data_IF_024770249876
#
_entry.id   IF_024770249876
#
_cell.length_a   1.000
_cell.length_b   1.000
_cell.length_c   1.000
_cell.angle_alpha   90.00
_cell.angle_beta   90.00
_cell.angle_gamma   90.00
#
_symmetry.space_group_name_H-M   'P 1'
#
loop_
_entity.id
_entity.type
_entity.pdbx_description
1 polymer ?
#
# COMPACT_ATOMS: atom_id res chain seq x y z
N UNK A 1 -9.45 18.66 -0.85
CA UNK A 1 -11.05 19.09 -1.18
C UNK A 1 -11.42 17.74 -1.00
N UNK A 2 -12.36 17.60 0.07
CA UNK A 2 -13.16 15.85 0.63
C UNK A 2 -12.63 15.15 1.88
N UNK A 3 -11.32 15.70 2.45
CA UNK A 3 -10.97 15.42 4.36
C UNK A 3 -11.94 16.03 4.33
N UNK A 4 -13.07 16.90 4.56
CA UNK A 4 -13.87 17.30 5.38
C UNK A 4 -14.79 16.07 5.59
N UNK A 5 -15.11 15.01 4.32
CA UNK A 5 -16.27 13.80 4.17
C UNK A 5 -15.32 13.03 5.52
N UNK A 6 -14.24 12.70 5.29
CA UNK A 6 -13.62 11.69 6.16
C UNK A 6 -13.65 12.14 7.66
N UNK A 7 -13.23 13.35 8.00
CA UNK A 7 -13.61 13.92 9.29
C UNK A 7 -14.87 13.77 9.94
N UNK A 8 -15.90 14.04 8.84
CA UNK A 8 -17.45 13.40 9.57
C UNK A 8 -17.78 12.50 9.55
N UNK A 9 -17.43 11.47 8.72
CA UNK A 9 -17.15 9.59 9.02
C UNK A 9 -16.92 9.26 10.51
N UNK A 10 -15.20 10.23 10.62
CA UNK A 10 -14.48 9.75 11.58
C UNK A 10 -15.48 10.12 13.02
N UNK A 11 -15.50 11.09 13.07
CA UNK A 11 -16.48 11.59 13.86
C UNK A 11 -17.92 10.70 13.93
N UNK A 12 -18.48 10.54 13.07
CA UNK A 12 -19.69 9.33 13.44
C UNK A 12 -19.17 8.12 13.59
N UNK A 13 -17.71 7.55 13.91
CA UNK A 13 -17.73 6.30 14.32
C UNK A 13 -17.00 6.57 15.82
N UNK A 14 -16.69 7.58 15.95
CA UNK A 14 -16.18 8.08 17.11
C UNK A 14 -16.23 7.60 18.27
N UNK A 15 -18.19 7.21 18.56
CA UNK A 15 -18.73 6.54 19.61
C UNK A 15 -17.75 5.19 20.28
N UNK A 16 -17.48 4.76 18.98
CA UNK A 16 -17.09 3.05 19.06
C UNK A 16 -15.54 3.18 19.94
N UNK A 17 -14.89 4.45 20.40
CA UNK A 17 -13.41 4.49 20.85
C UNK A 17 -13.42 4.87 22.07
N UNK A 18 -14.44 6.31 21.75
CA UNK A 18 -14.32 7.49 22.81
C UNK A 18 -14.80 6.59 24.11
N UNK A 19 -14.05 7.44 25.44
CA UNK A 19 -14.45 6.60 26.80
C UNK A 19 -14.36 5.43 27.03
N UNK A 20 -13.69 4.39 25.91
CA UNK A 20 -12.97 2.80 25.81
C UNK A 20 -11.98 3.35 27.13
N UNK A 21 -11.79 2.33 27.83
CA UNK A 21 -9.61 2.14 28.24
C UNK A 21 -9.04 2.08 27.64
N UNK A 22 -7.58 2.59 27.47
CA UNK A 22 -6.50 1.60 26.35
C UNK A 22 -6.36 0.03 26.64
N UNK A 23 -6.37 -0.61 27.96
CA UNK A 23 -6.20 -1.82 27.80
C UNK A 23 -7.56 -2.50 27.10
N UNK A 24 -8.39 -1.69 27.25
CA UNK A 24 -10.00 -2.85 26.56
C UNK A 24 -9.53 -2.48 25.15
N UNK A 25 -9.25 -1.21 24.33
CA UNK A 25 -9.01 -1.02 23.26
C UNK A 25 -7.72 -1.90 22.45
N UNK A 26 -6.66 -2.01 23.09
CA UNK A 26 -5.67 -2.98 22.88
C UNK A 26 -5.72 -3.98 22.89
N UNK A 27 -6.69 -4.94 23.86
CA UNK A 27 -7.15 -6.19 24.33
C UNK A 27 -7.90 -6.35 22.42
N UNK A 28 -8.46 -5.91 22.64
CA UNK A 28 -9.64 -6.19 21.26
C UNK A 28 -9.14 -5.21 19.67
N UNK A 29 -8.16 -5.45 19.41
CA UNK A 29 -8.06 -4.87 18.36
C UNK A 29 -9.36 -5.25 16.68
N UNK A 30 -9.02 -6.39 16.53
CA UNK A 30 -10.48 -7.25 15.78
C UNK A 30 -11.48 -7.22 16.15
N UNK A 31 -12.13 -6.87 17.25
CA UNK A 31 -13.19 -7.09 17.69
C UNK A 31 -13.51 -5.08 17.45
N UNK A 32 -12.61 -4.29 17.92
CA UNK A 32 -12.92 -2.79 17.51
C UNK A 32 -13.37 -2.77 15.77
N UNK A 33 -12.30 -3.45 15.03
CA UNK A 33 -12.31 -2.93 13.51
C UNK A 33 -13.12 -3.43 13.02
N UNK A 34 -13.98 -4.94 13.60
CA UNK A 34 -15.28 -5.63 13.11
C UNK A 34 -16.60 -4.42 13.25
N UNK A 35 -17.01 -3.55 14.35
CA UNK A 35 -17.49 -2.32 15.44
C UNK A 35 -17.86 -1.53 14.32
N UNK A 36 -16.54 -0.85 14.20
CA UNK A 36 -16.16 0.42 13.24
C UNK A 36 -16.70 -0.07 11.53
N UNK A 37 -16.45 -1.08 10.94
CA UNK A 37 -16.92 -1.47 9.56
C UNK A 37 -18.17 -2.20 9.60
N UNK A 38 -18.79 -2.54 10.63
CA UNK A 38 -20.37 -2.79 10.57
C UNK A 38 -21.33 -2.30 11.45
N UNK A 39 -21.27 -1.12 11.43
CA UNK A 39 -22.05 0.15 11.87
C UNK A 39 -23.12 0.08 11.32
N UNK A 40 -24.26 -0.15 11.58
CA UNK A 40 -25.73 -0.65 11.01
C UNK A 40 -26.17 0.71 10.12
N UNK A 41 -25.77 1.95 10.76
CA UNK A 41 -26.60 2.78 9.87
C UNK A 41 -25.14 3.10 9.07
N UNK A 42 -23.80 3.67 9.33
CA UNK A 42 -23.29 4.00 7.98
C UNK A 42 -23.49 2.99 7.24
N UNK A 43 -23.07 1.83 6.91
CA UNK A 43 -23.47 0.85 5.86
C UNK A 43 -24.46 1.19 5.01
N UNK A 44 -25.71 2.30 5.06
CA UNK A 44 -26.83 2.68 4.52
C UNK A 44 -25.49 3.56 3.48
N UNK A 45 -24.10 4.18 3.98
CA UNK A 45 -23.77 5.40 2.97
C UNK A 45 -22.23 4.88 1.83
N UNK A 46 -22.67 3.59 2.20
CA UNK A 46 -21.33 2.70 1.71
C UNK A 46 -20.93 1.66 2.45
N UNK A 47 -20.96 0.78 2.40
CA UNK A 47 -20.46 -0.76 3.41
C UNK A 47 -19.37 -0.55 2.60
N UNK A 48 -18.11 -0.71 3.97
CA UNK A 48 -16.95 -1.31 3.46
C UNK A 48 -16.15 -0.82 2.04
N UNK A 49 -16.87 0.59 1.59
CA UNK A 49 -15.50 1.37 0.83
C UNK A 49 -15.99 2.62 1.17
N UNK A 50 -15.30 3.51 0.33
CA UNK A 50 -15.45 5.23 -0.10
C UNK A 50 -15.42 6.22 1.52
N UNK A 51 -15.44 6.86 2.24
CA UNK A 51 -14.53 7.91 3.22
C UNK A 51 -15.08 7.07 4.62
N UNK A 52 -16.41 6.10 4.58
CA UNK A 52 -16.75 5.23 5.65
C UNK A 52 -15.57 4.78 6.04
N UNK A 53 -14.70 3.92 4.96
CA UNK A 53 -14.08 2.74 5.15
C UNK A 53 -12.25 3.14 5.59
N UNK A 54 -12.33 4.40 4.79
CA UNK A 54 -11.12 5.41 5.05
C UNK A 54 -11.00 6.22 6.23
N UNK A 55 -12.57 5.95 6.93
CA UNK A 55 -12.20 6.34 8.50
C UNK A 55 -11.98 5.24 9.74
N UNK A 56 -12.62 4.37 9.05
CA UNK A 56 -12.33 3.18 10.12
C UNK A 56 -10.96 2.77 9.69
N UNK A 57 -10.46 3.04 8.84
CA UNK A 57 -8.91 2.95 8.62
C UNK A 57 -8.12 3.80 9.87
N UNK A 58 -8.39 4.81 9.67
CA UNK A 58 -8.14 6.36 9.91
C UNK A 58 -7.89 5.68 11.94
N UNK A 59 -9.48 5.47 12.17
CA UNK A 59 -9.67 5.06 13.66
C UNK A 59 -8.53 3.84 13.98
N UNK A 60 -8.67 2.63 13.03
CA UNK A 60 -7.79 1.27 13.77
C UNK A 60 -6.89 1.77 13.78
N UNK A 61 -5.89 2.36 12.72
CA UNK A 61 -4.28 2.67 12.12
C UNK A 61 -4.21 3.32 13.64
N UNK A 62 -4.71 3.78 14.17
CA UNK A 62 -4.37 5.40 15.30
C UNK A 62 -4.30 3.79 16.49
N UNK A 63 -5.52 2.95 16.89
CA UNK A 63 -6.01 1.81 17.67
C UNK A 63 -4.28 1.10 17.67
N UNK A 64 -3.61 0.82 16.41
CA UNK A 64 -2.43 0.18 16.33
C UNK A 64 -1.55 1.06 16.43
N UNK A 65 -1.44 1.92 16.27
CA UNK A 65 -0.24 2.73 16.82
C UNK A 65 -0.17 3.11 18.28
N UNK A 66 -1.26 3.08 18.65
CA UNK A 66 -1.14 2.97 20.82
C UNK A 66 -0.62 1.80 21.20
N UNK A 67 -1.19 0.31 20.36
CA UNK A 67 -1.15 -0.58 20.93
C UNK A 67 0.43 -1.00 20.97
N UNK A 68 1.37 -0.65 19.78
CA UNK A 68 2.59 -0.39 19.46
C UNK A 68 3.22 -0.19 20.85
N UNK A 69 2.97 1.59 20.51
CA UNK A 69 3.12 2.62 22.02
C UNK A 69 2.92 1.49 23.56
N UNK A 70 2.34 1.24 23.47
CA UNK A 70 2.25 0.29 25.18
C UNK A 70 2.65 -0.89 25.00
N UNK A 71 2.97 -1.65 24.15
CA UNK A 71 4.20 -2.80 23.90
C UNK A 71 5.41 -2.48 23.69
N UNK A 72 6.07 -1.08 23.86
CA UNK A 72 7.27 -0.23 23.14
C UNK A 72 7.57 -0.92 21.81
N UNK A 73 6.63 -1.25 21.27
CA UNK A 73 7.03 -2.15 19.72
C UNK A 73 6.66 -1.42 18.55
N UNK A 74 7.57 -1.50 17.24
CA UNK A 74 7.09 -0.36 16.16
C UNK A 74 5.66 -1.59 15.63
N UNK A 75 4.86 -1.18 14.92
CA UNK A 75 3.64 -2.04 14.69
C UNK A 75 4.08 -3.50 13.66
N UNK A 76 4.90 -3.47 12.88
CA UNK A 76 5.23 -4.38 12.23
C UNK A 76 6.12 -5.66 13.25
N UNK A 77 6.74 -4.88 14.26
CA UNK A 77 6.95 -6.22 15.25
C UNK A 77 5.38 -6.11 16.09
N UNK A 78 4.94 -5.69 17.02
CA UNK A 78 3.95 -6.03 17.14
C UNK A 78 2.80 -7.56 16.64
N UNK A 79 2.53 -6.84 15.28
CA UNK A 79 1.95 -7.87 14.63
C UNK A 79 2.76 -9.17 14.22
N UNK A 80 3.92 -9.20 13.78
CA UNK A 80 5.01 -10.31 13.63
C UNK A 80 5.24 -11.35 15.03
N UNK A 81 5.27 -10.76 16.14
CA UNK A 81 5.51 -11.55 17.80
C UNK A 81 4.11 -12.02 17.76
N UNK A 82 2.75 -11.90 17.17
CA UNK A 82 1.49 -12.49 17.39
C UNK A 82 1.53 -13.59 17.04
N UNK A 83 0.60 -14.83 18.09
CA UNK A 83 0.83 -15.86 17.18
C UNK A 83 -0.33 -16.12 15.44
N UNK A 84 0.18 -17.50 15.06
CA UNK A 84 -1.16 -17.21 13.43
C UNK A 84 -2.30 -17.40 14.09
N UNK A 85 -3.04 -17.55 15.27
CA UNK A 85 -4.62 -17.52 15.56
C UNK A 85 -4.65 -16.29 15.96
N UNK A 86 -3.78 -15.31 16.47
CA UNK A 86 -3.92 -13.77 16.58
C UNK A 86 -4.16 -12.94 16.00
N UNK A 87 -3.10 -13.11 15.13
CA UNK A 87 -3.28 -12.60 12.98
C UNK A 87 -4.95 -12.94 12.70
N UNK A 88 -4.77 -14.23 12.80
CA UNK A 88 -6.44 -14.50 11.99
C UNK A 88 -7.29 -13.73 12.49
N UNK A 89 -7.48 -13.76 14.10
CA UNK A 89 -8.64 -13.34 14.55
C UNK A 89 -8.27 -11.56 14.47
N UNK A 90 -7.56 -10.76 14.26
CA UNK A 90 -7.97 -9.94 13.62
C UNK A 90 -8.83 -9.43 12.42
N UNK A 91 -8.81 -10.28 11.88
CA UNK A 91 -9.57 -10.13 10.35
C UNK A 91 -11.10 -10.78 10.62
N UNK A 92 -11.52 -9.85 9.43
CA UNK A 92 -13.40 -10.37 9.40
C UNK A 92 -13.55 -11.29 8.17
N UNK A 93 -13.80 -12.46 8.12
CA UNK A 93 -13.37 -13.85 7.38
C UNK A 93 -14.85 -13.80 6.50
N UNK A 94 -16.01 -12.84 7.00
CA UNK A 94 -17.27 -12.69 6.29
C UNK A 94 -16.61 -12.71 5.19
N UNK A 95 -17.40 -13.19 3.84
CA UNK A 95 -17.23 -12.86 2.12
C UNK A 95 -15.66 -13.39 1.37
N UNK A 96 -14.84 -13.72 2.39
CA UNK A 96 -13.55 -14.45 2.07
C UNK A 96 -13.73 -16.02 2.35
N UNK A 97 -14.61 -17.26 2.72
CA UNK A 97 -14.50 -18.71 3.08
C UNK A 97 -14.32 -19.28 2.26
N UNK A 98 -15.07 -18.64 1.13
CA UNK A 98 -14.83 -19.39 -0.36
C UNK A 98 -13.39 -19.80 -1.25
N UNK A 99 -12.33 -18.42 -1.05
CA UNK A 99 -11.30 -18.09 -1.09
C UNK A 99 -10.50 -18.60 -0.27
N UNK A 100 -10.55 -18.53 1.13
CA UNK A 100 -9.39 -18.86 2.11
C UNK A 100 -10.37 -19.02 3.50
N UNK A 101 -10.45 -19.97 3.84
CA UNK A 101 -10.50 -20.08 5.42
C UNK A 101 -9.64 -20.11 6.46
N UNK A 102 -10.07 -19.30 7.87
CA UNK A 102 -9.51 -18.97 9.20
C UNK A 102 -8.33 -19.86 8.95
N UNK A 103 -8.60 -22.21 9.15
CA UNK A 103 -7.55 -22.51 9.83
C UNK A 103 -6.48 -22.81 8.85
N UNK A 104 -6.91 -22.28 7.06
CA UNK A 104 -5.90 -22.26 6.27
C UNK A 104 -4.98 -20.93 6.45
N UNK A 105 -5.85 -20.12 6.62
CA UNK A 105 -4.63 -18.75 7.03
C UNK A 105 -3.76 -19.43 8.13
N UNK A 106 -4.38 -19.73 9.37
CA UNK A 106 -3.65 -20.29 10.80
C UNK A 106 -2.35 -20.97 9.93
N UNK A 107 -2.74 -22.31 8.58
CA UNK A 107 -1.59 -23.21 8.38
C UNK A 107 -0.31 -22.11 7.59
N UNK A 108 -1.13 -21.35 6.89
CA UNK A 108 0.15 -20.29 6.16
C UNK A 108 0.96 -19.75 6.87
N UNK A 109 0.25 -19.32 7.99
CA UNK A 109 1.37 -18.66 8.93
C UNK A 109 2.29 -19.35 9.82
N UNK A 110 1.82 -20.43 10.07
CA UNK A 110 2.47 -21.37 10.52
C UNK A 110 3.55 -22.10 9.68
N UNK A 111 3.29 -22.04 8.20
CA UNK A 111 4.61 -22.71 7.79
C UNK A 111 5.33 -21.39 7.36
N UNK A 112 5.31 -20.47 7.27
CA UNK A 112 6.23 -19.47 7.14
C UNK A 112 6.97 -18.80 8.65
N UNK A 113 6.43 -19.51 9.34
CA UNK A 113 6.82 -19.31 10.71
C UNK A 113 9.43 -19.70 10.42
N UNK A 114 9.34 -20.85 10.41
CA UNK A 114 11.11 -21.02 9.87
C UNK A 114 10.96 -20.15 9.25
N UNK A 115 12.64 -19.87 9.72
CA UNK A 115 13.71 -18.76 9.78
C UNK A 115 13.02 -17.56 9.37
N UNK A 116 12.34 -16.96 10.76
CA UNK A 116 11.51 -15.83 10.71
C UNK A 116 12.70 -14.72 11.35
N UNK A 117 13.69 -16.02 12.20
CA UNK A 117 14.60 -14.68 12.81
C UNK A 117 16.22 -14.43 11.76
N UNK A 118 16.56 -15.13 11.26
CA UNK A 118 16.96 -14.94 10.30
C UNK A 118 17.25 -13.95 8.94
N UNK A 119 15.37 -13.76 8.56
CA UNK A 119 14.73 -12.78 7.66
C UNK A 119 14.95 -11.45 8.64
N UNK A 120 14.59 -11.57 9.84
CA UNK A 120 14.95 -10.14 10.97
C UNK A 120 15.83 -9.48 10.74
N UNK A 121 16.83 -10.90 11.28
CA UNK A 121 18.28 -10.20 10.95
C UNK A 121 18.54 -9.32 9.78
N UNK A 122 18.20 -10.21 8.59
CA UNK A 122 18.18 -9.38 7.58
C UNK A 122 17.59 -7.92 6.98
N UNK A 123 16.29 -8.02 7.47
CA UNK A 123 15.64 -6.52 7.46
C UNK A 123 16.37 -6.01 8.17
N UNK A 124 16.43 -6.33 9.60
CA UNK A 124 16.76 -4.81 10.35
C UNK A 124 18.76 -4.58 9.78
N UNK A 125 19.25 -5.20 9.03
CA UNK A 125 20.84 -5.13 8.31
C UNK A 125 20.79 -4.41 7.10
N UNK A 126 19.66 -4.49 6.99
CA UNK A 126 19.86 -3.86 5.03
C UNK A 126 18.41 -3.12 4.89
N UNK A 127 17.73 -3.28 5.04
CA UNK A 127 15.92 -2.81 4.78
C UNK A 127 15.31 -3.70 4.01
N UNK A 128 14.03 -3.27 3.66
CA UNK A 128 13.19 -4.12 2.48
C UNK A 128 13.30 -2.94 1.39
N UNK A 129 13.15 -3.62 0.46
CA UNK A 129 13.70 -3.08 -0.54
C UNK A 129 12.35 -2.45 -1.25
N UNK A 130 12.65 -1.14 -2.13
CA UNK A 130 11.75 -0.07 -2.52
C UNK A 130 11.90 0.30 -3.73
N UNK A 131 11.28 1.06 -4.49
CA UNK A 131 10.71 1.64 -5.87
C UNK A 131 10.32 2.88 -5.70
N UNK A 132 10.98 3.59 -6.65
CA UNK A 132 10.63 5.16 -6.58
C UNK A 132 9.73 6.06 -8.00
N UNK A 133 8.68 6.22 -8.05
CA UNK A 133 8.18 7.04 -9.04
C UNK A 133 8.39 8.72 -8.87
N UNK A 134 9.41 9.07 -8.00
CA UNK A 134 10.17 10.80 -8.05
C UNK A 134 10.01 11.03 -9.63
N UNK A 135 11.08 10.41 -10.26
CA UNK A 135 11.27 10.78 -11.74
C UNK A 135 10.53 10.65 -12.75
N UNK A 136 8.87 9.60 -12.13
CA UNK A 136 8.62 9.39 -13.30
C UNK A 136 7.10 10.54 -13.51
N UNK A 137 7.00 11.77 -13.20
CA UNK A 137 5.45 12.33 -13.37
C UNK A 137 5.27 12.91 -14.50
N UNK A 138 4.09 13.10 -14.98
CA UNK A 138 3.32 13.66 -15.88
C UNK A 138 3.74 14.97 -15.89
N UNK A 139 4.47 15.86 -16.94
CA UNK A 139 4.67 17.16 -17.30
C UNK A 139 5.94 17.33 -17.07
N UNK A 140 7.10 17.00 -16.77
CA UNK A 140 8.26 16.80 -16.41
C UNK A 140 9.07 17.14 -17.85
N UNK A 141 10.15 17.92 -17.82
CA UNK A 141 10.66 18.43 -18.83
C UNK A 141 11.58 16.89 -18.68
N UNK A 142 12.33 16.63 -20.26
CA UNK A 142 12.98 15.23 -20.01
C UNK A 142 14.43 15.46 -19.69
N UNK A 143 15.15 16.65 -19.12
CA UNK A 143 16.35 17.09 -18.94
C UNK A 143 15.59 16.71 -17.00
N UNK A 144 14.15 16.93 -16.80
CA UNK A 144 14.32 16.47 -15.08
C UNK A 144 13.96 14.87 -15.13
N UNK A 145 13.51 14.74 -16.08
CA UNK A 145 13.08 12.78 -15.98
C UNK A 145 14.27 12.43 -16.05
N UNK A 146 15.32 12.51 -16.94
CA UNK A 146 16.78 11.95 -16.85
C UNK A 146 17.80 12.78 -15.65
N UNK A 147 17.54 13.59 -14.83
CA UNK A 147 18.49 13.68 -13.42
C UNK A 147 17.91 12.92 -12.56
N UNK A 148 16.45 13.01 -12.34
CA UNK A 148 15.78 12.25 -11.19
C UNK A 148 16.00 10.37 -11.19
N UNK A 149 16.01 10.35 -12.71
CA UNK A 149 16.50 9.06 -13.09
C UNK A 149 17.49 8.26 -12.82
N UNK A 150 18.64 9.11 -12.78
CA UNK A 150 20.12 9.08 -12.82
C UNK A 150 20.08 8.96 -10.88
N UNK A 151 19.71 9.91 -10.10
CA UNK A 151 19.37 9.82 -9.25
C UNK A 151 19.17 8.73 -8.20
N UNK A 152 18.06 8.34 -8.98
CA UNK A 152 17.38 7.01 -8.07
C UNK A 152 18.06 5.88 -8.60
N UNK A 153 18.70 5.74 -9.49
CA UNK A 153 20.06 4.35 -9.41
C UNK A 153 20.99 5.05 -8.80
N UNK A 154 21.53 5.90 -8.48
CA UNK A 154 22.59 6.08 -7.45
C UNK A 154 22.13 5.75 -6.25
N UNK A 155 20.65 6.54 -5.86
CA UNK A 155 20.32 5.97 -4.57
C UNK A 155 20.30 4.28 -4.46
N UNK A 156 20.72 3.62 -5.36
CA UNK A 156 20.56 2.55 -5.50
C UNK A 156 18.91 1.27 -5.27
N UNK A 157 18.10 2.38 -6.07
CA UNK A 157 16.61 1.61 -6.46
C UNK A 157 17.45 0.78 -7.94
N UNK A 158 16.16 -0.15 -7.82
CA UNK A 158 16.54 -1.30 -9.21
C UNK A 158 15.30 -1.37 -9.82
N UNK A 159 14.17 -0.25 -9.43
CA UNK A 159 12.92 -0.23 -10.43
C UNK A 159 12.54 1.78 -9.63
N UNK A 160 12.10 2.05 -11.07
CA UNK A 160 11.23 3.35 -10.58
C UNK A 160 9.73 3.16 -11.94
N UNK A 161 9.12 4.03 -11.95
CA UNK A 161 7.57 4.14 -12.14
C UNK A 161 7.62 5.45 -13.16
N UNK A 162 6.68 5.40 -14.04
CA UNK A 162 6.42 6.55 -14.57
C UNK A 162 5.13 6.26 -14.75
N UNK A 163 4.63 7.99 -14.66
CA UNK A 163 3.31 8.01 -14.74
C UNK A 163 2.94 8.18 -16.91
N UNK A 164 2.11 7.65 -17.23
CA UNK A 164 1.67 7.53 -18.04
C UNK A 164 0.00 7.42 -18.70
N UNK A 165 -0.56 7.80 -19.85
CA UNK A 165 -2.08 7.78 -20.19
C UNK A 165 -2.33 9.37 -20.72
N UNK A 166 -1.35 10.14 -20.85
CA UNK A 166 -1.26 11.37 -21.17
C UNK A 166 -1.56 11.65 -22.80
N UNK A 167 -0.41 11.43 -23.43
CA UNK A 167 -0.91 11.31 -24.88
C UNK A 167 0.41 10.26 -25.29
N UNK A 168 0.12 9.12 -26.13
CA UNK A 168 0.60 8.14 -26.36
C UNK A 168 1.64 8.27 -26.80
N UNK A 169 1.75 9.10 -28.27
CA UNK A 169 3.52 9.88 -28.84
C UNK A 169 4.23 10.35 -27.69
N UNK A 170 3.96 10.93 -26.75
CA UNK A 170 4.46 11.39 -25.12
C UNK A 170 5.09 10.50 -24.66
N UNK A 171 4.31 9.42 -24.19
CA UNK A 171 4.49 8.15 -23.82
C UNK A 171 5.26 7.29 -23.72
N UNK A 172 5.50 7.06 -25.31
CA UNK A 172 6.28 6.09 -25.73
C UNK A 172 7.62 6.70 -25.83
N UNK A 173 7.83 7.87 -26.28
CA UNK A 173 9.21 8.79 -25.99
C UNK A 173 9.46 9.20 -24.79
N UNK A 174 8.91 9.07 -23.84
CA UNK A 174 9.37 9.26 -22.44
C UNK A 174 9.91 7.69 -21.93
N UNK A 175 9.27 6.92 -22.19
CA UNK A 175 9.44 5.64 -21.82
C UNK A 175 10.81 5.31 -22.48
N UNK A 176 10.75 5.23 -23.84
CA UNK A 176 12.66 5.28 -24.80
C UNK A 176 13.07 6.13 -23.78
N UNK A 177 13.43 7.42 -23.42
CA UNK A 177 14.00 8.25 -23.04
C UNK A 177 14.42 8.27 -21.26
N UNK A 178 13.89 6.78 -20.58
CA UNK A 178 13.65 6.46 -19.82
C UNK A 178 14.29 5.05 -19.60
N UNK A 179 14.13 4.60 -20.50
CA UNK A 179 15.19 3.33 -20.60
C UNK A 179 16.61 3.34 -20.97
N UNK A 180 16.86 4.37 -21.57
CA UNK A 180 18.08 4.52 -22.67
C UNK A 180 18.63 5.59 -21.20
N UNK A 181 18.22 5.87 -20.10
CA UNK A 181 18.38 7.06 -19.28
C UNK A 181 18.96 5.74 -18.31
N UNK A 182 18.56 4.21 -17.75
CA UNK A 182 18.60 3.99 -16.45
C UNK A 182 19.32 2.16 -17.13
N UNK A 183 19.28 2.00 -18.42
CA UNK A 183 19.38 0.78 -19.15
C UNK A 183 18.84 -0.17 -18.62
N UNK A 184 19.42 -1.58 -19.30
CA UNK A 184 18.26 -2.90 -19.00
C UNK A 184 18.33 -3.38 -17.37
N UNK A 185 18.80 -3.21 -17.01
CA UNK A 185 18.78 -4.15 -15.29
C UNK A 185 17.76 -3.55 -14.66
N UNK A 186 17.74 -2.01 -14.94
CA UNK A 186 16.84 -1.58 -13.77
C UNK A 186 15.05 -1.74 -14.32
N UNK A 187 14.55 -1.77 -13.35
CA UNK A 187 12.85 -2.25 -13.85
C UNK A 187 12.10 -0.97 -13.82
N UNK A 188 11.34 -0.92 -14.73
CA UNK A 188 10.63 0.69 -15.58
C UNK A 188 9.41 -0.10 -15.10
N UNK A 189 7.88 0.18 -14.30
CA UNK A 189 7.11 -0.08 -14.16
C UNK A 189 5.93 1.23 -14.79
N UNK A 190 5.31 1.00 -15.08
CA UNK A 190 4.10 2.10 -15.84
C UNK A 190 2.82 2.61 -15.21
N UNK A 191 2.19 3.56 -15.04
CA UNK A 191 0.81 3.74 -14.01
C UNK A 191 -0.08 4.63 -14.70
N UNK A 192 -0.94 4.62 -14.99
CA UNK A 192 -2.31 5.16 -16.22
C UNK A 192 -3.25 5.79 -15.06
N UNK A 193 -3.17 5.54 -13.83
CA UNK A 193 -3.77 5.86 -12.95
C UNK A 193 -5.25 6.03 -13.68
N UNK A 194 -5.71 4.80 -13.94
CA UNK A 194 -7.59 4.53 -14.61
C UNK A 194 -8.10 5.36 -15.55
N UNK A 195 -7.12 5.60 -16.54
CA UNK A 195 -6.99 6.81 -17.65
C UNK A 195 -8.26 5.81 -18.58
N UNK A 196 -7.91 4.50 -18.88
CA UNK A 196 -8.02 3.85 -20.25
C UNK A 196 -9.58 2.81 -20.45
N UNK A 197 -10.27 2.66 -20.82
CA UNK A 197 -10.95 1.44 -20.86
C UNK A 197 -10.36 -0.01 -21.29
N UNK A 198 -10.91 -0.94 -22.05
CA UNK A 198 -9.63 -2.08 -21.64
C UNK A 198 -9.34 -2.20 -23.29
N UNK A 199 -9.54 -1.92 -24.30
CA UNK A 199 -9.40 -2.09 -25.32
C UNK A 199 -7.90 -0.48 -25.90
N UNK A 200 -8.42 0.50 -25.34
CA UNK A 200 -7.21 1.29 -25.36
C UNK A 200 -5.96 0.83 -24.42
N UNK A 201 -6.07 0.35 -23.30
CA UNK A 201 -4.89 -0.20 -22.08
C UNK A 201 -4.51 -0.70 -23.07
N UNK A 202 -4.68 -1.84 -23.82
CA UNK A 202 -4.17 -2.59 -24.73
C UNK A 202 -3.31 -2.36 -25.48
N UNK A 203 -4.16 -1.20 -26.55
CA UNK A 203 -3.30 -0.82 -27.43
C UNK A 203 -1.89 0.09 -27.04
N UNK A 204 -2.08 0.90 -25.80
CA UNK A 204 -1.53 1.77 -25.02
C UNK A 204 -0.01 0.39 -24.83
N UNK A 205 -0.34 -0.10 -23.97
CA UNK A 205 0.81 -1.29 -23.42
C UNK A 205 1.39 -1.71 -24.58
N UNK A 206 1.11 -2.36 -25.02
CA UNK A 206 1.36 -2.77 -26.71
C UNK A 206 2.40 -1.70 -27.22
N UNK A 207 1.76 -0.68 -27.49
CA UNK A 207 2.98 0.64 -28.14
C UNK A 207 4.15 0.67 -27.31
N UNK A 208 4.10 0.39 -25.93
CA UNK A 208 5.04 0.42 -24.60
C UNK A 208 5.89 -0.48 -24.79
N UNK A 209 5.36 -2.09 -24.82
CA UNK A 209 6.30 -3.00 -24.83
C UNK A 209 7.82 -3.26 -25.34
N UNK A 210 7.92 -2.22 -26.31
CA UNK A 210 9.20 -2.79 -27.42
C UNK A 210 10.58 -2.01 -25.65
N UNK A 211 10.09 -1.47 -25.16
CA UNK A 211 10.87 -0.44 -23.80
C UNK A 211 10.49 -1.65 -22.56
N UNK A 212 10.56 -2.57 -22.57
CA UNK A 212 10.37 -3.81 -21.65
C UNK A 212 9.87 -3.21 -19.96
N UNK A 213 8.34 -2.59 -19.79
CA UNK A 213 7.75 -2.55 -18.89
C UNK A 213 7.60 -3.15 -18.23
N UNK A 214 7.75 -3.23 -16.72
CA UNK A 214 7.73 -4.45 -15.56
C UNK A 214 6.20 -4.41 -15.31
N UNK A 215 5.32 -3.21 -14.93
CA UNK A 215 4.28 -3.61 -14.60
C UNK A 215 3.64 -2.76 -15.16
N UNK A 216 1.84 -2.84 -15.86
CA UNK A 216 1.38 -1.56 -16.20
C UNK A 216 0.11 -1.50 -14.56
N UNK A 217 0.24 -0.90 -14.34
CA UNK A 217 -0.45 -0.41 -12.88
C UNK A 217 -1.80 0.78 -13.33
N UNK A 218 -2.91 0.20 -12.41
CA UNK A 218 -4.15 0.93 -12.66
C UNK A 218 -4.72 0.82 -13.81
N UNK A 219 -5.00 0.07 -14.94
CA UNK A 219 -4.91 0.55 -16.31
C UNK A 219 -6.45 0.47 -17.07
N UNK A 220 -7.34 0.24 -16.09
CA UNK A 220 -8.79 0.72 -16.02
C UNK A 220 -9.45 1.26 -14.75
N UNK A 221 -11.14 0.81 -14.54
CA UNK A 221 -11.54 1.35 -13.23
C UNK A 221 -10.91 0.06 -12.19
N UNK A 222 -10.63 0.09 -10.75
CA UNK A 222 -10.14 -0.68 -10.04
C UNK A 222 -11.93 -1.65 -9.59
N UNK A 223 -12.97 -0.89 -10.67
CA UNK A 223 -14.03 -1.79 -10.30
C UNK A 223 -14.28 -3.26 -11.30
N UNK A 224 -13.74 -2.55 -12.47
CA UNK A 224 -13.37 -3.86 -13.76
C UNK A 224 -12.64 -5.00 -13.42
N UNK A 225 -12.99 -5.63 -12.69
CA UNK A 225 -12.34 -6.90 -12.62
C UNK A 225 -12.09 -7.89 -13.89
N UNK A 226 -13.14 -8.10 -14.45
CA UNK A 226 -13.10 -8.50 -15.95
C UNK A 226 -12.22 -8.07 -16.79
N UNK A 227 -12.61 -6.57 -17.00
CA UNK A 227 -11.25 -5.70 -17.77
C UNK A 227 -9.81 -5.67 -17.51
N UNK A 228 -9.57 -5.68 -16.00
CA UNK A 228 -8.05 -6.29 -15.83
C UNK A 228 -7.19 -7.52 -16.20
N UNK A 229 -8.64 -8.76 -16.00
CA UNK A 229 -8.59 -10.17 -16.67
C UNK A 229 -8.13 -9.95 -17.82
N UNK A 230 -8.92 -9.21 -18.65
CA UNK A 230 -8.67 -9.34 -20.51
C UNK A 230 -7.49 -8.46 -20.40
N UNK A 231 -7.54 -7.46 -19.96
CA UNK A 231 -5.67 -6.94 -20.01
C UNK A 231 -4.60 -7.76 -19.86
N UNK A 232 -4.50 -8.12 -18.81
CA UNK A 232 -3.72 -8.97 -18.20
C UNK A 232 -3.09 -10.08 -19.54
N UNK A 233 -4.45 -10.99 -19.70
CA UNK A 233 -4.21 -12.26 -20.92
C UNK A 233 -3.42 -11.56 -22.20
N UNK A 234 -3.60 -9.89 -22.34
CA UNK A 234 -3.83 -9.55 -23.61
C UNK A 234 -2.30 -8.79 -24.02
N UNK A 235 -1.76 -8.42 -22.58
CA UNK A 235 -0.50 -7.81 -22.96
C UNK A 235 1.08 -8.53 -22.06
N UNK A 236 1.00 -9.86 -22.17
CA UNK A 236 1.54 -10.31 -21.68
C UNK A 236 3.01 -10.21 -22.29
N UNK A 237 4.31 -10.21 -22.39
CA UNK A 237 4.61 -10.52 -20.63
C UNK A 237 4.55 -9.43 -19.57
N UNK A 238 4.57 -8.20 -20.20
CA UNK A 238 4.09 -6.95 -18.81
C UNK A 238 2.58 -7.45 -17.87
N UNK A 239 3.36 -7.42 -17.09
CA UNK A 239 2.44 -7.65 -15.45
C UNK A 239 1.37 -6.64 -15.30
N UNK A 240 0.33 -7.26 -15.04
CA UNK A 240 -1.00 -5.94 -14.46
C UNK A 240 -0.09 -5.94 -13.26
N UNK A 241 -0.80 -4.35 -12.41
CA UNK A 241 -0.83 -4.43 -11.31
C UNK A 241 -2.08 -3.11 -10.49
N UNK A 242 -2.28 -3.56 -9.35
CA UNK A 242 -3.65 -2.47 -9.06
C UNK A 242 -3.80 -3.36 -7.85
N UNK A 243 -4.50 -2.13 -6.82
CA UNK A 243 -4.92 -2.23 -5.79
C UNK A 243 -5.27 -1.02 -4.74
N UNK A 244 -4.40 0.00 -5.14
CA UNK A 244 -4.35 1.57 -4.37
C UNK A 244 -6.04 2.06 -4.31
N UNK A 245 -6.54 1.77 -5.32
CA UNK A 245 -7.73 2.48 -5.28
C UNK A 245 -9.52 1.47 -5.05
N UNK A 246 -9.11 -0.18 -5.21
CA UNK A 246 -10.05 -1.08 -4.57
C UNK A 246 -10.33 -1.38 -3.44
N UNK A 247 -11.63 -0.97 -3.33
CA UNK A 247 -12.53 -0.96 -2.45
C UNK A 247 -12.45 -1.44 -1.01
N UNK A 248 -12.11 -2.86 -0.81
CA UNK A 248 -11.91 -3.67 -0.20
C UNK A 248 -11.74 -5.25 -0.39
N UNK A 249 -11.77 -5.94 1.09
CA UNK A 249 -10.94 -6.64 0.56
C UNK A 249 -11.63 -8.45 -0.43
N UNK A 250 -13.02 -8.09 -0.51
CA UNK A 250 -13.61 -8.56 -1.41
C UNK A 250 -13.09 -8.50 -3.24
N UNK A 251 -13.44 -7.57 -2.95
CA UNK A 251 -12.80 -7.13 -4.89
C UNK A 251 -11.23 -7.86 -4.63
N UNK A 252 -10.60 -6.90 -3.65
CA UNK A 252 -9.33 -8.10 -4.09
C UNK A 252 -9.68 -9.37 -3.88
N UNK A 253 -10.37 -10.23 -2.94
CA UNK A 253 -10.47 -11.43 -3.41
C UNK A 253 -10.73 -12.08 -5.03
N UNK A 254 -12.01 -11.25 -5.46
CA UNK A 254 -12.18 -11.45 -6.83
C UNK A 254 -11.48 -11.40 -8.16
N UNK A 255 -10.54 -10.30 -7.53
CA UNK A 255 -9.01 -9.99 -8.57
C UNK A 255 -8.22 -11.19 -8.60
N UNK A 256 -8.15 -11.81 -7.68
CA UNK A 256 -7.42 -13.52 -7.56
C UNK A 256 -7.29 -14.12 -7.41
N UNK A 257 -9.01 -14.53 -7.22
CA UNK A 257 -10.05 -15.62 -8.26
C UNK A 257 -10.48 -15.53 -9.79
N UNK A 258 -9.97 -14.17 -10.34
CA UNK A 258 -10.64 -13.67 -11.83
C UNK A 258 -8.93 -13.84 -12.42
N UNK A 259 -7.95 -14.36 -11.92
CA UNK A 259 -6.52 -14.29 -12.27
C UNK A 259 -6.51 -12.74 -13.05
N UNK A 260 -7.04 -11.62 -12.40
CA UNK A 260 -6.98 -10.59 -13.19
C UNK A 260 -5.68 -9.57 -12.91
N UNK A 261 -4.85 -9.59 -12.08
CA UNK A 261 -3.49 -9.07 -11.41
C UNK A 261 -2.21 -9.76 -11.33
N UNK A 262 -1.09 -9.40 -12.05
CA UNK A 262 0.05 -10.30 -11.50
C UNK A 262 1.12 -9.65 -10.04
N UNK A 263 0.31 -8.66 -9.70
CA UNK A 263 0.79 -7.81 -8.81
C UNK A 263 -0.11 -6.66 -7.70
N UNK A 264 -0.27 -7.15 -6.31
CA UNK A 264 -1.27 -6.78 -5.67
C UNK A 264 -0.19 -5.31 -5.15
N UNK A 265 -1.58 -4.54 -5.08
CA UNK A 265 -1.00 -3.22 -4.42
C UNK A 265 -1.89 -3.05 -2.87
N UNK A 266 -1.35 -3.39 -1.97
CA UNK A 266 -2.05 -2.59 -0.96
C UNK A 266 -1.97 -1.24 -1.12
N UNK A 267 -2.66 -0.59 0.18
CA UNK A 267 -2.88 0.94 0.50
C UNK A 267 -3.20 0.91 2.09
N UNK A 268 -2.63 1.36 2.81
CA UNK A 268 -2.56 0.87 4.60
C UNK A 268 -3.85 2.05 4.83
N UNK A 269 -4.08 3.07 3.90
CA UNK A 269 -5.47 3.86 4.48
C UNK A 269 -6.79 3.70 3.53
N UNK A 270 -6.82 2.82 2.12
CA UNK A 270 -7.61 3.40 1.28
C UNK A 270 -8.73 2.41 1.99
N UNK A 271 -8.15 0.93 2.67
CA UNK A 271 -8.99 0.22 2.63
C UNK A 271 -8.88 0.63 4.26
N UNK A 272 -9.95 -0.61 5.18
CA UNK A 272 -10.25 -0.19 6.38
C UNK A 272 -8.51 -0.69 7.48
N UNK A 273 -7.83 -0.15 7.07
CA UNK A 273 -6.41 -0.40 7.78
C UNK A 273 -5.81 -1.41 8.03
N UNK A 274 -4.99 -2.16 9.02
CA UNK A 274 -4.06 -3.27 9.35
C UNK A 274 -4.81 -4.49 9.41
N UNK A 275 -6.11 -4.45 10.01
CA UNK A 275 -6.80 -5.95 9.75
C UNK A 275 -7.36 -6.35 8.65
N UNK A 276 -7.63 -5.18 7.86
CA UNK A 276 -8.31 -5.55 6.43
C UNK A 276 -7.08 -5.83 5.64
N UNK A 277 -5.92 -5.01 6.00
CA UNK A 277 -4.75 -5.27 4.85
C UNK A 277 -4.13 -6.89 5.25
N UNK A 278 -4.28 -7.63 6.63
CA UNK A 278 -3.49 -8.79 6.75
C UNK A 278 -4.52 -9.71 5.97
N UNK A 279 -6.17 -9.71 6.27
CA UNK A 279 -6.77 -10.30 5.24
C UNK A 279 -6.39 -10.52 3.93
N UNK A 280 -5.75 -8.93 3.60
CA UNK A 280 -5.44 -9.41 1.82
C UNK A 280 -4.19 -9.80 1.46
N UNK A 281 -3.36 -9.62 2.85
CA UNK A 281 -2.36 -10.52 2.66
C UNK A 281 -2.36 -11.69 2.36
N UNK A 282 -3.21 -12.03 3.28
CA UNK A 282 -3.31 -13.67 3.72
C UNK A 282 -3.87 -14.55 2.15
N UNK A 283 -4.36 -13.56 1.37
CA UNK A 283 -5.23 -13.73 0.51
C UNK A 283 -3.80 -13.77 -1.00
N UNK A 284 -3.05 -12.50 -0.79
CA UNK A 284 -2.32 -12.85 -1.47
C UNK A 284 -1.11 -13.98 -1.70
N UNK A 285 -1.03 -14.17 -0.47
CA UNK A 285 -0.07 -15.37 -0.01
C UNK A 285 -0.71 -16.73 -0.88
N UNK A 286 -2.00 -16.93 -0.56
CA UNK A 286 -2.88 -18.03 -0.61
C UNK A 286 -2.67 -18.33 -2.86
N UNK A 287 -3.19 -17.52 -3.09
CA UNK A 287 -2.77 -17.44 -4.50
C UNK A 287 -1.26 -16.98 -5.28
N UNK A 288 -0.50 -16.80 -4.38
CA UNK A 288 0.69 -16.94 -4.80
C UNK A 288 1.40 -15.46 -5.10
N UNK A 289 0.36 -14.47 -5.49
CA UNK A 289 0.64 -12.97 -5.93
C UNK A 289 1.40 -12.21 -5.70
N UNK A 290 2.89 -12.06 -5.68
CA UNK A 290 3.38 -10.76 -5.14
C UNK A 290 3.19 -9.45 -4.83
N UNK A 291 3.29 -9.07 -3.14
CA UNK A 291 2.79 -7.60 -3.13
C UNK A 291 3.61 -6.38 -2.81
N UNK A 292 3.81 -5.13 -3.75
CA UNK A 292 4.17 -4.24 -3.88
C UNK A 292 3.57 -2.80 -3.52
N UNK A 293 3.27 -2.48 -1.94
CA UNK A 293 2.29 -1.89 -1.82
C UNK A 293 2.38 -0.02 -2.69
N UNK A 294 1.24 0.64 -2.46
CA UNK A 294 1.09 1.94 -2.88
C UNK A 294 1.52 3.38 -1.57
N UNK A 295 2.22 3.98 -1.83
CA UNK A 295 2.61 4.60 -0.89
C UNK A 295 2.44 6.37 -1.45
N UNK A 296 1.96 6.58 -2.19
CA UNK A 296 2.28 8.14 -2.54
C UNK A 296 1.47 9.18 -2.16
N UNK A 297 0.67 8.57 -0.55
CA UNK A 297 0.35 10.08 -0.11
C UNK A 297 1.28 10.47 1.35
N UNK A 298 0.91 11.69 1.85
CA UNK A 298 1.35 12.18 3.40
C UNK A 298 1.37 11.22 3.79
N UNK A 299 2.36 10.87 4.97
CA UNK A 299 2.26 9.70 5.88
C UNK A 299 2.42 8.46 5.32
N UNK A 300 2.23 7.98 4.00
CA UNK A 300 1.21 6.44 3.58
C UNK A 300 2.57 5.84 3.68
N UNK A 301 3.93 6.48 3.03
CA UNK A 301 5.02 5.91 3.57
C UNK A 301 5.63 4.93 4.81
N UNK A 302 5.51 5.99 5.74
CA UNK A 302 5.85 5.70 6.96
C UNK A 302 4.77 4.70 7.67
N UNK A 303 3.80 4.50 7.33
CA UNK A 303 2.81 3.49 7.73
C UNK A 303 2.72 2.28 6.58
N UNK A 304 2.75 2.32 5.39
CA UNK A 304 2.57 1.05 4.96
C UNK A 304 3.87 -0.03 4.53
N UNK A 305 4.99 1.15 5.15
CA UNK A 305 6.31 0.09 5.64
C UNK A 305 5.97 -1.55 6.54
N UNK A 306 5.35 -0.77 7.60
CA UNK A 306 4.78 -1.57 8.88
C UNK A 306 4.34 -3.21 7.80
N UNK A 307 3.28 -2.84 7.26
CA UNK A 307 2.81 -3.89 6.43
C UNK A 307 3.38 -5.00 5.69
N UNK A 308 4.20 -3.78 4.58
CA UNK A 308 5.49 -5.07 3.96
C UNK A 308 6.15 -5.87 4.66
N UNK A 309 6.88 -5.09 6.23
CA UNK A 309 8.13 -5.85 6.76
C UNK A 309 7.22 -6.82 7.78
N UNK A 310 5.83 -6.97 8.16
CA UNK A 310 5.18 -8.12 8.65
C UNK A 310 4.58 -9.12 7.69
N UNK A 311 4.52 -8.65 6.15
CA UNK A 311 4.21 -9.69 5.19
C UNK A 311 5.01 -10.26 5.04
N UNK A 312 6.56 -9.92 5.21
CA UNK A 312 7.80 -10.60 4.78
C UNK A 312 7.94 -11.25 6.04
N UNK A 313 7.95 -10.51 7.46
CA UNK A 313 8.17 -11.76 8.28
C UNK A 313 7.47 -12.96 8.84
N UNK A 314 6.15 -12.70 8.55
CA UNK A 314 5.05 -13.51 9.05
C UNK A 314 4.50 -14.10 7.88
N UNK A 315 4.23 -13.72 6.98
CA UNK A 315 2.71 -14.18 6.15
C UNK A 315 3.97 -14.74 4.72
N UNK A 316 4.62 -13.79 3.80
CA UNK A 316 5.45 -14.09 2.54
C UNK A 316 6.61 -14.81 2.31
N UNK A 317 7.73 -14.77 3.61
CA UNK A 317 8.81 -14.58 3.76
C UNK A 317 9.68 -15.25 2.69
N UNK A 318 9.53 -13.63 2.42
CA UNK A 318 10.23 -13.45 0.66
C UNK A 318 10.08 -12.12 0.66
N UNK A 319 11.22 -11.57 -0.62
CA UNK A 319 11.06 -10.28 -0.93
C UNK A 319 11.16 -10.16 -2.41
N UNK A 320 10.94 -12.00 -2.70
CA UNK A 320 10.87 -11.40 -4.30
C UNK A 320 10.31 -11.45 -4.67
N UNK A 321 10.62 -10.31 -6.35
CA UNK A 321 9.32 -9.53 -6.71
C UNK A 321 8.35 -8.46 -5.77
N UNK A 322 9.33 -8.50 -4.58
CA UNK A 322 8.60 -7.43 -4.04
C UNK A 322 9.26 -6.15 -3.29
N UNK A 323 8.34 -4.78 -3.63
CA UNK A 323 9.32 -3.18 -3.31
C UNK A 323 7.86 -2.75 -2.93
N UNK A 324 8.71 -1.91 -1.89
CA UNK A 324 7.55 -0.95 -1.51
C UNK A 324 7.37 0.48 -2.50
N UNK A 325 6.84 1.15 -3.11
CA UNK A 325 6.82 2.87 -3.71
C UNK A 325 7.56 3.42 -2.72
N UNK A 326 8.45 4.18 -2.91
CA UNK A 326 9.06 5.52 -2.24
C UNK A 326 8.28 6.79 -3.03
N UNK A 327 7.91 7.87 -2.49
CA UNK A 327 7.90 9.10 -3.09
C UNK A 327 8.23 9.84 -2.04
N UNK A 328 9.54 10.93 -2.53
CA UNK A 328 10.75 11.67 -1.80
C UNK A 328 9.51 12.74 -1.19
N UNK A 329 8.37 13.05 -0.49
CA UNK A 329 8.28 14.38 0.06
C UNK A 329 7.68 14.40 1.23
N UNK A 330 7.85 15.58 1.85
CA UNK A 330 7.06 15.73 3.43
C UNK A 330 7.18 14.61 4.41
N UNK A 331 8.38 13.92 4.53
CA UNK A 331 8.86 13.60 5.39
C UNK A 331 9.36 14.31 6.80
N UNK A 332 9.85 14.96 6.64
CA UNK A 332 10.38 15.95 7.12
C UNK A 332 9.09 16.37 8.34
N UNK A 333 7.73 16.42 8.02
CA UNK A 333 6.86 16.91 8.79
C UNK A 333 6.62 15.40 10.02
N UNK A 334 7.31 14.54 9.78
CA UNK A 334 7.00 13.46 10.61
C UNK A 334 7.98 13.20 11.74
N UNK A 335 7.62 12.70 13.14
CA UNK A 335 9.09 12.99 14.25
C UNK A 335 9.52 11.52 14.14
N UNK A 336 9.42 10.49 13.80
CA UNK A 336 10.07 8.83 12.78
C UNK A 336 9.19 8.98 11.39
N UNK A 337 10.23 9.81 10.80
CA UNK A 337 10.04 10.05 9.01
C UNK A 337 10.74 8.50 8.61
N UNK A 338 10.14 7.85 7.18
CA UNK A 338 10.84 6.56 6.59
C UNK A 338 12.40 7.05 6.53
N UNK A 339 13.22 6.34 6.47
CA UNK A 339 14.90 6.51 6.03
C UNK A 339 14.83 5.71 4.56
N UNK A 340 15.40 6.09 4.06
CA UNK A 340 16.02 5.02 2.81
C UNK A 340 17.49 5.17 2.48
N UNK A 341 17.88 3.87 2.29
CA UNK A 341 19.31 3.80 2.15
C UNK A 341 19.55 2.26 1.02
N UNK A 342 20.69 2.88 0.24
CA UNK A 342 21.07 2.29 -1.15
C UNK A 342 19.28 0.99 -1.64
N UNK A 343 18.67 2.10 -2.32
CA UNK A 343 17.39 1.73 -2.30
C UNK A 343 16.62 0.86 -1.61
N UNK A 344 16.27 1.03 -0.24
CA UNK A 344 15.61 -0.03 1.07
C UNK A 344 15.52 1.04 2.34
N UNK A 345 14.23 1.08 2.43
CA UNK A 345 13.40 1.00 3.67
C UNK A 345 13.94 0.46 4.98
N UNK A 346 14.82 1.66 5.61
CA UNK A 346 15.06 1.08 6.74
C UNK A 346 14.59 0.74 8.02
N UNK A 347 14.05 -0.71 8.48
CA UNK A 347 13.16 -0.80 9.45
C UNK A 347 13.13 0.27 10.40
N UNK A 348 12.02 0.40 10.95
CA UNK A 348 11.79 2.08 12.12
C UNK A 348 11.76 0.78 13.37
N UNK A 349 12.47 1.62 14.05
CA UNK A 349 12.58 1.05 16.22
C UNK A 349 11.91 1.32 16.64
N UNK A 350 11.39 2.62 16.25
CA UNK A 350 10.11 3.74 17.55
C UNK A 350 9.12 2.80 17.01
N UNK A 351 8.75 2.85 18.72
CA UNK A 351 7.13 2.13 19.10
C UNK A 351 6.09 2.95 18.13
N UNK A 352 5.15 2.09 17.80
CA UNK A 352 4.00 2.56 16.96
C UNK A 352 3.95 2.53 15.46
N UNK A 353 3.57 3.41 14.88
CA UNK A 353 3.28 3.07 13.39
C UNK A 353 3.89 4.25 12.72
N UNK A 354 4.84 5.26 13.40
CA UNK A 354 5.96 6.23 12.33
C UNK A 354 4.61 7.59 12.34
N UNK A 355 3.32 7.28 12.12
CA UNK A 355 2.26 7.83 11.50
C UNK A 355 2.41 9.26 12.25
N UNK A 356 3.47 9.67 13.69
CA UNK A 356 2.89 11.19 13.86
C UNK A 356 3.92 12.52 13.45
N UNK A 357 2.96 13.42 13.25
CA UNK A 357 3.04 14.64 12.22
C UNK A 357 3.94 15.14 13.78
N UNK A 358 4.81 16.59 13.49
CA UNK A 358 5.09 17.27 14.05
C UNK A 358 4.46 18.00 14.98
N UNK A 359 3.80 19.05 15.99
CA UNK A 359 3.39 19.69 16.09
C UNK A 359 3.16 21.07 16.20
N UNK A 360 4.67 21.68 15.21
CA UNK A 360 4.84 22.93 14.41
C UNK A 360 4.48 22.46 13.31
N UNK A 361 4.39 21.45 12.67
CA UNK A 361 3.76 21.44 10.84
C UNK A 361 2.14 21.40 11.30
N UNK A 362 1.46 20.55 12.40
CA UNK A 362 0.47 20.65 12.30
C UNK A 362 0.07 22.21 12.44
N UNK A 363 0.46 23.04 13.09
CA UNK A 363 -0.32 24.46 13.52
C UNK A 363 -0.12 24.73 12.09
N UNK A 364 1.37 25.12 11.88
CA UNK A 364 1.88 25.96 10.69
C UNK A 364 0.81 25.51 9.29
N UNK A 365 0.78 24.31 8.84
CA UNK A 365 -0.07 23.60 7.92
C UNK A 365 -1.78 23.55 7.76
N UNK A 366 -2.41 23.46 9.40
CA UNK A 366 -3.62 23.15 9.48
C UNK A 366 -4.42 24.41 8.45
N UNK A 367 -5.28 23.93 7.67
CA UNK A 367 -6.61 24.62 7.01
C UNK A 367 -7.98 25.02 7.42
N UNK A 368 -8.06 25.99 7.21
CA UNK A 368 -7.74 27.33 6.57
C UNK A 368 -6.64 28.17 7.37
N UNK A 369 -6.72 27.74 8.94
CA UNK A 369 -6.24 28.93 9.51
C UNK A 369 -4.70 29.16 10.43
N UNK A 370 -3.51 28.12 9.92
CA UNK A 370 -2.87 27.69 9.82
C UNK A 370 -1.74 28.35 9.02
N UNK A 371 -0.49 29.56 9.28
CA UNK A 371 0.71 30.28 8.79
C UNK A 371 0.44 30.30 7.21
N UNK A 372 1.06 28.83 7.03
CA UNK A 372 1.56 28.68 5.66
C UNK A 372 -0.26 29.16 4.15
N UNK A 373 -1.53 29.53 5.21
CA UNK A 373 -2.07 29.87 4.32
C UNK A 373 -2.68 31.20 4.05
N UNK A 374 -2.16 31.84 4.68
CA UNK A 374 -2.22 33.63 5.66
C UNK A 374 -1.90 34.21 4.54
N UNK A 375 -0.97 33.92 3.00
CA UNK A 375 -0.22 34.98 2.47
C UNK A 375 -1.11 34.79 1.12
#
# INVERSE_FOLDING_TARGET
RGTEVCVAAIEALAPHVVGATVEGLVADLGGLWRRLVSDSQLRWLGPEKGAVHMAAAAIINAAFDLAGRVAGKPVWRLLADMTPEQIVDLADWRYLTDALRPEEAVDLLTAARPGRDEREAALLATGYPAYTTTPGWLGYTDDKLVTLAREAVADGFTQIKLKVGGDLTDDVRRMELARQTVGPDIRIAIDANQRWDVGQAIEWVEALKPYDPWWIEEPTSPDDILGHAAVRRSVAPVRVATGEHVANRVIFKQMLQAEAIDVLQIDACRVAGVPENVAILLLAAKYGVPVCPHAGGVGLCEVVQHLSMFDYLAVSGSTENRVIEYVDHLHEHFTDPVRIRDGHYLAPTAPGMSARMKAESLLEYAYPDGAAWRS
#
